data_IF_596817284858
#
_entry.id   IF_596817284858
#
_cell.length_a   1.000
_cell.length_b   1.000
_cell.length_c   1.000
_cell.angle_alpha   90.00
_cell.angle_beta   90.00
_cell.angle_gamma   90.00
#
_symmetry.space_group_name_H-M   'P 1'
#
loop_
_entity.id
_entity.type
_entity.pdbx_description
1 polymer ?
#
# COMPACT_ATOMS: atom_id res chain seq x y z
N UNK A 1 24.13 -68.20 -8.89
CA UNK A 1 23.41 -67.97 -8.81
C UNK A 1 23.39 -66.38 -7.75
N UNK A 2 23.78 -65.05 -8.47
CA UNK A 2 24.07 -63.66 -7.88
C UNK A 2 23.86 -62.63 -8.49
N UNK A 3 22.76 -62.23 -8.95
CA UNK A 3 23.03 -61.16 -9.83
C UNK A 3 21.36 -60.78 -9.38
N UNK A 4 20.67 -60.61 -8.56
CA UNK A 4 19.46 -59.61 -7.91
C UNK A 4 19.22 -58.94 -7.17
N UNK A 5 20.58 -58.94 -5.88
CA UNK A 5 20.19 -58.27 -4.40
C UNK A 5 20.46 -56.73 -5.24
N UNK A 6 21.59 -56.46 -5.32
CA UNK A 6 22.27 -54.66 -5.58
C UNK A 6 21.19 -53.85 -6.25
N UNK A 7 20.76 -54.53 -7.63
CA UNK A 7 19.18 -53.35 -7.84
C UNK A 7 18.37 -52.92 -7.35
N UNK A 8 17.49 -53.30 -5.64
CA UNK A 8 16.85 -52.80 -5.07
C UNK A 8 16.93 -51.83 -3.97
N UNK A 9 18.35 -51.93 -3.96
CA UNK A 9 18.88 -50.42 -3.22
C UNK A 9 18.82 -48.91 -3.41
N UNK A 10 19.23 -49.36 -4.67
CA UNK A 10 19.26 -47.62 -5.79
C UNK A 10 17.90 -47.54 -6.04
N UNK A 11 16.90 -47.74 -5.50
CA UNK A 11 15.57 -47.37 -5.94
C UNK A 11 14.86 -46.79 -4.70
N UNK A 12 15.70 -47.03 -3.78
CA UNK A 12 15.09 -46.78 -2.57
C UNK A 12 15.73 -45.52 -2.34
N UNK A 13 16.57 -45.44 -2.02
CA UNK A 13 17.83 -44.11 -1.91
C UNK A 13 17.54 -42.99 -2.97
N UNK A 14 16.78 -42.75 -4.55
CA UNK A 14 16.08 -41.93 -4.94
C UNK A 14 15.21 -41.52 -4.72
N UNK A 15 14.38 -42.34 -4.13
CA UNK A 15 12.60 -41.80 -3.21
C UNK A 15 12.76 -40.74 -2.78
N UNK A 16 14.11 -40.71 -1.66
CA UNK A 16 13.73 -39.96 -0.15
C UNK A 16 14.45 -38.18 -0.30
N UNK A 17 14.95 -38.21 -2.10
CA UNK A 17 15.76 -36.54 -2.26
C UNK A 17 14.35 -36.07 -3.08
N UNK A 18 13.23 -36.30 -3.26
CA UNK A 18 12.18 -35.68 -3.63
C UNK A 18 10.93 -34.64 -2.91
N UNK A 19 11.47 -35.10 -1.64
CA UNK A 19 10.84 -34.75 -0.07
C UNK A 19 11.23 -33.45 0.18
N UNK A 20 11.86 -33.08 -0.36
CA UNK A 20 12.45 -31.66 -0.47
C UNK A 20 11.19 -30.53 -0.95
N UNK A 21 10.41 -30.18 0.27
CA UNK A 21 8.68 -29.76 -0.06
C UNK A 21 9.13 -28.43 -0.58
N UNK A 22 8.82 -28.49 -1.72
CA UNK A 22 8.26 -27.11 -2.74
C UNK A 22 7.53 -27.34 -1.06
N UNK A 23 7.54 -26.35 -0.58
CA UNK A 23 6.63 -25.07 0.23
C UNK A 23 6.15 -24.18 -0.98
N UNK A 24 5.30 -24.50 -1.86
CA UNK A 24 4.24 -23.33 -2.46
C UNK A 24 3.72 -22.54 -2.01
N UNK A 25 4.74 -21.64 -1.19
CA UNK A 25 4.59 -20.19 -0.92
C UNK A 25 3.47 -19.65 -1.35
N UNK A 26 2.10 -20.14 -0.67
CA UNK A 26 0.62 -19.98 -1.29
C UNK A 26 0.79 -18.25 -1.96
N UNK A 27 1.03 -18.44 -3.23
CA UNK A 27 0.93 -17.12 -4.08
C UNK A 27 -0.26 -15.87 -3.12
N UNK A 28 0.11 -14.66 -2.22
CA UNK A 28 -0.49 -13.73 -1.87
C UNK A 28 -1.32 -13.34 -3.43
N UNK A 29 -2.69 -13.15 -3.35
CA UNK A 29 -3.38 -12.42 -4.10
C UNK A 29 -4.03 -11.55 -3.37
N UNK A 30 -3.99 -10.37 -4.50
CA UNK A 30 -4.55 -9.35 -4.43
C UNK A 30 -6.11 -9.15 -3.33
N UNK A 31 -6.84 -10.11 -3.70
CA UNK A 31 -8.34 -10.69 -3.44
C UNK A 31 -7.98 -11.18 -1.64
N UNK A 32 -7.13 -11.81 -1.15
CA UNK A 32 -6.79 -12.72 -0.07
C UNK A 32 -6.36 -11.77 0.24
N UNK A 33 -5.09 -10.94 0.32
CA UNK A 33 -4.40 -9.76 1.22
C UNK A 33 -5.44 -8.55 1.55
N UNK A 34 -6.83 -8.51 0.49
CA UNK A 34 -7.55 -6.82 0.62
C UNK A 34 -8.26 -7.47 1.84
N UNK A 35 -8.96 -8.79 1.59
CA UNK A 35 -10.05 -9.54 2.62
C UNK A 35 -9.35 -9.76 3.83
N UNK A 36 -7.89 -10.08 4.01
CA UNK A 36 -7.81 -10.83 5.69
C UNK A 36 -7.29 -9.32 6.19
N UNK A 37 -6.57 -8.32 5.49
CA UNK A 37 -5.63 -7.69 6.33
C UNK A 37 -6.17 -6.31 6.13
N UNK A 38 -7.28 -6.23 5.60
CA UNK A 38 -7.81 -4.33 5.53
C UNK A 38 -8.77 -4.39 6.04
N UNK A 39 -9.73 -2.76 6.38
CA UNK A 39 -10.67 -3.08 6.87
C UNK A 39 -11.91 -1.87 5.43
N UNK A 40 -11.01 -2.12 4.38
CA UNK A 40 -11.26 -1.66 3.19
C UNK A 40 -11.43 -2.38 2.15
N UNK A 41 -12.44 -3.65 2.11
CA UNK A 41 -11.43 -4.73 0.71
C UNK A 41 -11.60 -4.21 -0.70
N UNK A 42 -13.04 -3.88 -0.78
CA UNK A 42 -13.23 -3.74 -1.80
C UNK A 42 -12.22 -2.73 -2.37
N UNK A 43 -12.29 -1.48 -1.52
CA UNK A 43 -11.64 -0.45 -2.41
C UNK A 43 -10.05 -0.90 -2.13
N UNK A 44 -9.50 -1.67 -1.40
CA UNK A 44 -8.59 -2.83 -1.46
C UNK A 44 -8.50 -3.39 -2.83
N UNK A 45 -8.82 -4.09 -3.50
CA UNK A 45 -9.15 -4.71 -4.25
C UNK A 45 -9.12 -4.33 -5.96
N UNK A 46 -10.35 -3.00 -5.78
CA UNK A 46 -10.19 -1.95 -7.07
C UNK A 46 -8.72 -1.39 -7.19
N UNK A 47 -8.30 -0.72 -6.09
CA UNK A 47 -7.02 0.04 -6.02
C UNK A 47 -6.12 -0.91 -6.48
N UNK A 48 -5.64 -1.80 -5.90
CA UNK A 48 -4.36 -3.07 -6.09
C UNK A 48 -4.87 -3.54 -7.93
N UNK A 49 -6.29 -3.66 -8.22
CA UNK A 49 -6.10 -4.47 -9.50
C UNK A 49 -6.00 -3.67 -10.51
N UNK A 50 -6.61 -2.37 -10.62
CA UNK A 50 -6.34 -1.40 -11.20
C UNK A 50 -5.36 -0.86 -11.46
N UNK A 51 -4.04 -0.69 -10.41
CA UNK A 51 -2.35 -0.59 -10.93
C UNK A 51 -2.33 -0.99 -12.30
N UNK A 52 -1.00 -0.42 -12.74
CA UNK A 52 -0.28 -0.96 -13.93
C UNK A 52 0.21 -2.07 -13.79
N UNK A 53 -0.43 -3.03 -14.91
CA UNK A 53 -0.33 -4.17 -15.10
C UNK A 53 0.79 -5.26 -14.56
N UNK A 54 2.73 -4.32 -14.67
CA UNK A 54 3.64 -4.72 -14.77
C UNK A 54 3.93 -4.56 -13.29
N UNK A 55 3.57 -3.28 -12.63
CA UNK A 55 3.38 -2.93 -10.88
C UNK A 55 2.76 -4.05 -10.27
N UNK A 56 1.49 -4.18 -10.69
CA UNK A 56 0.40 -5.54 -10.14
C UNK A 56 1.19 -6.51 -9.94
N UNK A 57 1.40 -7.36 -11.19
CA UNK A 57 2.25 -8.72 -11.08
C UNK A 57 3.52 -8.70 -10.34
N UNK A 58 4.61 -7.17 -10.09
CA UNK A 58 5.97 -7.60 -9.81
C UNK A 58 5.17 -7.23 -7.53
N UNK A 59 3.96 -6.53 -7.53
CA UNK A 59 4.00 -6.73 -6.15
C UNK A 59 3.28 -7.77 -5.77
N UNK A 60 2.42 -8.62 -6.46
CA UNK A 60 2.22 -10.36 -6.28
C UNK A 60 2.77 -11.19 -6.38
N UNK A 61 4.19 -10.75 -7.56
CA UNK A 61 5.14 -11.84 -6.49
C UNK A 61 6.14 -11.86 -5.80
N UNK A 62 6.36 -10.88 -5.38
CA UNK A 62 6.67 -9.94 -4.09
C UNK A 62 5.85 -10.29 -2.56
N UNK A 63 4.51 -10.71 -2.85
CA UNK A 63 4.19 -10.94 -1.49
C UNK A 63 3.26 -9.73 -0.68
N UNK A 64 3.40 -10.04 0.49
CA UNK A 64 2.52 -9.13 1.39
C UNK A 64 3.34 -8.04 1.23
N UNK A 65 4.88 -7.90 1.29
CA UNK A 65 5.64 -6.71 0.90
C UNK A 65 5.33 -6.29 -0.32
N UNK A 66 5.68 -6.91 -1.38
CA UNK A 66 5.14 -6.10 -3.05
C UNK A 66 4.04 -5.57 -2.56
N UNK A 67 2.81 -5.50 -2.19
CA UNK A 67 1.29 -5.58 -2.08
C UNK A 67 1.13 -4.62 -1.13
N UNK A 68 1.91 -4.05 0.03
CA UNK A 68 2.59 -3.36 0.57
C UNK A 68 3.10 -1.77 -0.41
N UNK A 69 4.00 -2.30 -0.83
CA UNK A 69 5.12 -0.98 -1.58
C UNK A 69 3.84 -0.42 -2.66
N UNK A 70 3.42 -1.56 -3.31
CA UNK A 70 1.97 -1.04 -4.49
C UNK A 70 1.30 -0.27 -3.56
N UNK A 71 0.98 -0.55 -2.53
CA UNK A 71 -0.28 0.26 -2.04
C UNK A 71 -0.26 1.71 -1.37
N UNK A 72 1.49 1.27 -0.81
CA UNK A 72 2.16 3.14 -0.80
C UNK A 72 2.64 4.15 -1.90
N UNK A 73 2.91 3.19 -3.21
CA UNK A 73 2.75 4.00 -4.25
C UNK A 73 1.49 4.51 -4.61
N UNK A 74 0.15 4.22 -4.50
CA UNK A 74 -0.66 4.42 -5.26
C UNK A 74 -0.95 5.44 -4.43
N UNK A 75 -1.20 5.15 -2.75
CA UNK A 75 -1.37 6.54 -1.61
C UNK A 75 -0.77 7.79 -1.98
N UNK A 76 0.97 7.35 -2.31
CA UNK A 76 1.86 8.73 -2.99
C UNK A 76 1.26 9.38 -3.86
N UNK A 77 0.56 8.51 -5.75
CA UNK A 77 -0.01 9.14 -6.44
C UNK A 77 -1.38 10.08 -5.51
N UNK A 78 -2.22 9.22 -4.82
CA UNK A 78 -3.49 9.85 -4.80
C UNK A 78 -3.17 10.92 -3.83
N UNK A 79 -2.20 11.26 -3.15
CA UNK A 79 -1.46 12.29 -2.30
C UNK A 79 -1.00 13.89 -3.43
N UNK A 80 -0.76 13.14 -4.70
CA UNK A 80 0.11 13.82 -5.99
C UNK A 80 -1.83 14.76 -6.53
N UNK A 81 -2.02 13.47 -6.66
CA UNK A 81 -3.45 13.74 -7.75
C UNK A 81 -4.50 15.00 -6.40
N UNK A 82 -4.52 15.08 -5.24
CA UNK A 82 -4.94 15.80 -4.43
C UNK A 82 -4.39 17.23 -4.38
N UNK A 83 -3.06 16.95 -4.17
CA UNK A 83 -2.25 18.36 -4.10
C UNK A 83 -2.46 19.42 -5.54
N UNK A 84 -2.34 18.52 -6.87
CA UNK A 84 -2.92 18.92 -7.72
C UNK A 84 -4.40 19.57 -7.55
N UNK A 85 -5.56 18.86 -7.31
CA UNK A 85 -6.71 19.25 -7.60
C UNK A 85 -6.60 20.76 -6.04
N UNK A 86 -6.10 20.35 -5.09
CA UNK A 86 -5.92 22.04 -4.32
C UNK A 86 -5.57 22.91 -4.58
N UNK A 87 -4.10 23.04 -5.64
CA UNK A 87 -3.50 23.63 -6.56
C UNK A 87 -5.01 24.70 -7.36
N UNK A 88 -5.66 23.74 -7.79
CA UNK A 88 -6.64 24.12 -9.25
C UNK A 88 -7.47 24.96 -8.07
N UNK A 89 -7.76 25.01 -6.56
CA UNK A 89 -9.09 25.61 -6.44
C UNK A 89 -8.80 26.96 -5.83
N UNK A 90 -7.75 27.36 -6.41
CA UNK A 90 -7.36 29.51 -6.32
C UNK A 90 -8.02 29.71 -7.51
N UNK A 91 -8.05 28.97 -8.53
CA UNK A 91 -9.03 29.43 -9.94
C UNK A 91 -10.51 29.11 -10.15
N UNK A 92 -10.82 28.58 -8.97
CA UNK A 92 -12.13 28.25 -9.23
C UNK A 92 -13.23 28.43 -8.36
N UNK A 93 -14.47 29.06 -9.39
CA UNK A 93 -15.75 29.52 -8.35
C UNK A 93 -15.55 28.98 -7.10
N UNK A 94 -16.29 29.18 -5.57
CA UNK A 94 -16.59 28.60 -4.35
C UNK A 94 -15.24 27.57 -4.65
N UNK A 95 -14.02 28.18 -4.75
CA UNK A 95 -12.24 27.84 -4.40
C UNK A 95 -12.03 27.79 -2.78
N UNK A 96 -11.14 27.79 -2.24
CA UNK A 96 -10.26 27.93 -0.96
C UNK A 96 -9.77 28.89 -1.21
N UNK A 97 -9.53 29.63 0.16
CA UNK A 97 -9.16 31.16 0.83
C UNK A 97 -7.38 30.83 0.36
N UNK A 98 -6.61 31.71 -0.26
CA UNK A 98 -5.59 32.27 -0.17
C UNK A 98 -4.46 30.85 0.47
N UNK A 99 -4.62 31.65 2.02
CA UNK A 99 -3.98 30.85 3.09
C UNK A 99 -4.39 29.57 3.60
N UNK A 100 -5.87 29.53 3.42
CA UNK A 100 -6.16 28.64 3.68
C UNK A 100 -5.02 26.96 2.30
N UNK A 101 -5.64 27.61 1.11
CA UNK A 101 -4.96 26.62 -0.02
C UNK A 101 -3.48 26.07 0.51
N UNK A 102 -2.81 27.42 0.73
CA UNK A 102 -1.48 27.07 0.95
C UNK A 102 -1.07 25.82 2.22
N UNK A 103 -1.78 26.00 3.41
CA UNK A 103 -1.70 25.50 4.41
C UNK A 103 -2.11 23.84 3.98
N UNK A 104 -3.17 23.60 3.14
CA UNK A 104 -3.71 22.64 2.61
C UNK A 104 -2.77 21.76 1.43
N UNK A 105 -1.81 22.78 0.59
CA UNK A 105 -1.09 22.42 -0.34
C UNK A 105 0.11 21.64 0.45
N UNK A 106 0.78 22.23 1.16
CA UNK A 106 2.03 22.42 2.13
C UNK A 106 1.31 20.87 2.78
N UNK A 107 0.73 20.28 3.59
CA UNK A 107 0.31 19.36 4.18
C UNK A 107 0.07 18.74 3.38
N UNK A 108 -0.83 18.57 1.94
CA UNK A 108 -0.55 17.57 1.27
C UNK A 108 0.77 16.73 0.96
N UNK A 109 1.58 18.23 0.10
CA UNK A 109 2.78 17.80 0.32
C UNK A 109 3.87 16.73 1.48
N UNK A 110 2.97 17.16 2.03
CA UNK A 110 4.08 16.93 3.68
C UNK A 110 3.50 15.24 3.56
N UNK A 111 2.30 14.84 3.17
CA UNK A 111 2.01 13.45 3.42
C UNK A 111 2.55 12.80 2.52
N UNK A 112 2.38 13.12 1.05
CA UNK A 112 3.42 12.37 -0.48
C UNK A 112 4.60 11.90 0.31
N UNK A 113 5.26 12.97 0.92
CA UNK A 113 6.80 12.68 1.22
C UNK A 113 6.85 11.88 2.08
N UNK A 114 5.94 11.77 3.31
CA UNK A 114 5.75 11.06 4.11
C UNK A 114 5.96 9.25 3.57
N UNK A 115 4.45 9.36 2.88
CA UNK A 115 4.62 7.94 1.81
C UNK A 115 5.41 7.22 1.42
N UNK A 116 6.34 8.37 0.10
CA UNK A 116 7.80 8.17 -0.31
C UNK A 116 8.68 7.63 0.70
N UNK A 117 8.98 8.45 1.38
CA UNK A 117 10.01 8.02 2.74
C UNK A 117 9.56 6.54 3.42
N UNK A 118 7.98 6.55 3.48
CA UNK A 118 7.71 4.77 3.82
C UNK A 118 7.88 3.92 2.91
N UNK A 119 7.64 4.15 1.48
CA UNK A 119 7.90 3.12 0.41
C UNK A 119 9.27 3.01 0.66
N UNK A 120 10.04 4.08 0.86
CA UNK A 120 12.04 3.35 0.83
C UNK A 120 11.93 2.92 2.11
N UNK A 121 11.65 2.99 3.45
CA UNK A 121 12.00 2.37 4.49
C UNK A 121 11.46 0.71 4.17
N UNK A 122 9.93 0.27 3.34
CA UNK A 122 9.98 -0.84 3.14
C UNK A 122 10.67 -1.51 2.56
N UNK A 123 11.48 -0.69 1.86
CA UNK A 123 12.50 -1.12 0.18
C UNK A 123 14.04 -1.99 1.32
N UNK A 124 14.35 -0.82 1.80
CA UNK A 124 15.22 -1.39 2.89
C UNK A 124 15.59 -2.17 4.07
N UNK A 125 14.02 -2.33 4.47
CA UNK A 125 14.22 -3.20 5.90
C UNK A 125 14.44 -4.33 5.53
N UNK A 126 15.30 -5.17 6.39
CA UNK A 126 15.12 -6.56 6.51
C UNK A 126 14.39 -6.89 7.97
N UNK A 127 14.55 -5.68 9.02
CA UNK A 127 13.91 -5.91 9.91
C UNK A 127 13.14 -4.21 10.05
N UNK A 128 12.13 -4.89 9.88
CA UNK A 128 11.12 -3.63 9.94
C UNK A 128 10.69 -3.07 11.07
N UNK A 129 11.74 -2.17 11.80
CA UNK A 129 10.22 -1.19 12.89
C UNK A 129 9.61 -0.46 11.64
N UNK A 130 8.74 -1.00 11.81
CA UNK A 130 7.20 -0.61 11.56
C UNK A 130 6.73 0.76 11.71
N UNK A 131 7.37 1.57 12.73
CA UNK A 131 6.97 2.47 13.52
C UNK A 131 7.75 3.58 12.01
N UNK A 132 8.84 3.35 11.64
CA UNK A 132 8.49 4.40 10.59
C UNK A 132 7.69 4.32 9.40
N UNK A 133 6.96 3.52 9.16
CA UNK A 133 5.85 3.48 8.12
C UNK A 133 4.69 3.81 8.76
N UNK A 134 4.38 3.20 10.36
CA UNK A 134 2.90 3.78 10.85
C UNK A 134 2.93 4.92 10.93
N UNK A 135 3.96 5.56 11.49
CA UNK A 135 4.10 6.98 12.07
C UNK A 135 4.17 8.03 10.84
N UNK A 136 4.42 7.98 9.54
CA UNK A 136 4.43 8.73 8.45
C UNK A 136 2.88 8.58 7.92
N UNK A 137 2.63 7.14 7.77
CA UNK A 137 1.00 7.04 7.06
C UNK A 137 -0.05 7.67 8.33
N UNK A 138 0.04 7.91 9.46
CA UNK A 138 -0.86 8.34 10.70
C UNK A 138 -0.80 9.69 10.07
N UNK A 139 0.47 10.61 9.92
CA UNK A 139 0.78 11.76 9.74
C UNK A 139 0.05 12.08 8.29
N UNK A 140 0.62 11.21 7.54
CA UNK A 140 -0.13 11.76 6.02
C UNK A 140 -1.58 11.73 5.81
N UNK A 141 -2.95 10.76 7.06
CA UNK A 141 -3.95 10.53 7.02
C UNK A 141 -4.33 11.88 7.70
N UNK A 142 -3.72 12.55 9.08
CA UNK A 142 -4.06 13.51 9.73
C UNK A 142 -4.27 14.60 8.84
N UNK A 143 -2.75 14.90 8.29
CA UNK A 143 -2.43 15.96 7.74
C UNK A 143 -3.76 16.24 6.23
N UNK A 144 -4.29 15.11 5.81
CA UNK A 144 -5.40 15.29 5.39
C UNK A 144 -6.91 15.94 5.50
N UNK A 145 -7.26 15.33 6.50
CA UNK A 145 -8.08 15.38 7.59
C UNK A 145 -8.18 17.28 8.17
N UNK A 146 -7.10 17.07 8.12
CA UNK A 146 -6.97 18.84 9.57
C UNK A 146 -6.99 19.98 8.15
N UNK A 147 -6.56 19.26 6.96
CA UNK A 147 -6.47 20.73 6.00
C UNK A 147 -8.17 20.86 5.62
N UNK A 148 -9.48 20.37 5.65
CA UNK A 148 -10.95 20.28 5.64
C UNK A 148 -11.48 21.03 6.71
N UNK A 149 -10.97 20.51 7.94
CA UNK A 149 -11.38 21.22 9.28
C UNK A 149 -10.98 22.61 9.53
N UNK A 150 -9.84 23.13 9.33
CA UNK A 150 -9.34 24.28 9.56
C UNK A 150 -9.97 25.41 8.28
N UNK A 151 -10.50 24.63 6.80
CA UNK A 151 -10.26 25.88 6.12
C UNK A 151 -12.01 25.25 5.32
N UNK A 152 -13.05 26.00 5.89
CA UNK A 152 -14.40 26.61 5.69
C UNK A 152 -14.22 26.95 4.14
N UNK A 153 -14.64 26.24 2.89
CA UNK A 153 -15.28 26.63 2.23
C UNK A 153 -16.12 27.91 1.77
N UNK A 154 -16.36 28.53 0.65
CA UNK A 154 -17.20 29.60 -0.04
C UNK A 154 -18.11 28.43 -0.77
N UNK A 155 -19.30 28.56 -0.35
CA UNK A 155 -20.73 27.58 -1.03
C UNK A 155 -20.09 27.96 -2.82
N UNK A 156 -20.26 26.47 -3.40
CA UNK A 156 -20.54 26.88 -4.53
C UNK A 156 -19.79 26.16 -5.86
N UNK A 157 -18.86 24.68 -5.39
CA UNK A 157 -18.19 23.95 -6.42
C UNK A 157 -17.74 22.84 -6.44
N UNK A 158 -16.23 22.81 -5.43
CA UNK A 158 -15.63 22.06 -5.32
C UNK A 158 -15.41 21.09 -3.97
N UNK A 159 -16.50 21.40 -3.47
CA UNK A 159 -16.31 20.36 -1.72
C UNK A 159 -16.63 19.21 -2.03
N UNK A 160 -17.56 18.80 -2.60
CA UNK A 160 -17.43 17.10 -2.61
C UNK A 160 -16.30 16.31 -3.30
N UNK A 161 -15.78 16.91 -4.45
CA UNK A 161 -14.63 16.30 -5.09
C UNK A 161 -13.30 16.46 -4.13
N UNK A 162 -13.29 17.74 -3.31
CA UNK A 162 -11.94 17.24 -2.11
C UNK A 162 -12.23 16.46 -1.25
N UNK A 163 -13.44 16.12 -0.53
CA UNK A 163 -13.72 15.55 0.15
C UNK A 163 -13.69 13.70 -0.27
N UNK A 164 -14.51 13.89 -1.13
CA UNK A 164 -13.60 12.28 -1.86
C UNK A 164 -12.17 11.85 -2.15
N UNK A 165 -11.41 13.13 -2.50
CA UNK A 165 -10.43 12.56 -2.69
C UNK A 165 -9.62 12.59 -1.48
N UNK A 166 -9.70 13.48 -0.49
CA UNK A 166 -9.04 12.91 0.88
C UNK A 166 -9.80 11.52 1.73
N UNK A 167 -10.48 11.37 1.06
CA UNK A 167 -11.38 9.94 1.86
C UNK A 167 -10.68 8.99 0.87
N UNK A 168 -10.14 9.10 -0.26
CA UNK A 168 -9.66 7.82 -1.18
C UNK A 168 -8.10 7.78 -0.79
N UNK A 169 -7.99 9.03 -0.73
CA UNK A 169 -6.15 8.91 0.44
C UNK A 169 -6.36 8.65 1.19
N UNK A 170 -6.94 8.63 2.90
CA UNK A 170 -7.26 8.08 3.71
C UNK A 170 -7.36 6.72 3.73
N UNK A 171 -8.25 6.28 2.83
CA UNK A 171 -8.36 4.73 2.48
C UNK A 171 -7.54 4.05 2.25
N UNK A 172 -7.09 4.74 1.22
CA UNK A 172 -5.43 4.33 0.67
C UNK A 172 -4.54 4.16 1.64
N UNK A 173 -4.33 5.13 3.01
CA UNK A 173 -3.09 5.26 3.53
C UNK A 173 -3.55 4.12 4.90
N UNK A 174 -4.84 3.87 4.61
CA UNK A 174 -4.91 3.00 5.64
C UNK A 174 -4.92 1.29 5.67
N UNK A 175 -4.96 1.50 3.83
CA UNK A 175 -4.51 -0.32 3.61
C UNK A 175 -3.50 -0.14 3.45
N UNK A 176 -2.38 0.72 2.91
CA UNK A 176 -0.91 0.59 2.95
C UNK A 176 -1.02 0.29 4.49
N UNK A 177 -1.05 1.00 5.63
CA UNK A 177 -1.10 0.54 6.65
C UNK A 177 -1.18 -1.04 7.18
N UNK A 178 -1.94 -1.10 6.83
CA UNK A 178 -2.48 -2.95 7.28
C UNK A 178 -1.31 -4.03 6.66
N UNK A 179 -1.27 -3.32 5.16
CA UNK A 179 -0.53 -4.07 4.60
C UNK A 179 1.03 -3.99 4.79
N UNK A 180 1.29 -3.20 5.06
CA UNK A 180 2.93 -3.06 5.58
C UNK A 180 2.66 -3.58 7.04
N UNK A 181 1.61 -3.56 8.16
CA UNK A 181 2.12 -4.41 9.38
C UNK A 181 1.74 -5.82 9.18
N UNK A 182 1.35 -6.21 8.24
CA UNK A 182 0.63 -7.84 8.25
C UNK A 182 2.24 -8.29 7.46
N UNK A 183 2.93 -7.81 6.62
CA UNK A 183 3.70 -7.80 5.80
C UNK A 183 5.61 -7.79 6.99
N UNK A 184 5.04 -7.09 8.17
CA UNK A 184 6.35 -7.06 9.33
C UNK A 184 5.85 -8.38 9.82
N UNK A 185 4.47 -8.64 10.24
CA UNK A 185 4.07 -9.73 11.28
C UNK A 185 4.76 -11.43 10.54
N UNK A 186 4.18 -11.19 9.08
CA UNK A 186 4.61 -12.34 8.74
C UNK A 186 6.14 -12.60 8.53
N UNK A 187 7.27 -12.03 8.43
CA UNK A 187 8.37 -11.86 8.27
C UNK A 187 8.92 -12.43 9.63
N UNK A 188 8.47 -12.34 10.54
CA UNK A 188 8.93 -12.33 12.01
C UNK A 188 8.01 -13.48 12.77
N UNK A 189 7.60 -14.67 11.63
CA UNK A 189 6.64 -15.49 12.29
C UNK A 189 7.17 -16.65 11.93
#
# INVERSE_FOLDING_TARGET
>A
MAAAASLRVLVALLAVSMSSLRRTAATVTVEEACKQYTKHPEFCVTALSSANPAMKEAAVQGGLPGLAELSLSLAAQRGAETVTFVKGLADMPGGMPPECLQNCVAKFQSAVADLQRSKVAMQESKDASATGVSSGLAAAKTDGDDCMRNCHRIEGGGELVIVDKISDLSKMCSIALSLADASIHNRNA
#
